data_IF_056351555179
#
_entry.id   IF_056351555179
#
_cell.length_a   1.000
_cell.length_b   1.000
_cell.length_c   1.000
_cell.angle_alpha   90.00
_cell.angle_beta   90.00
_cell.angle_gamma   90.00
#
_symmetry.space_group_name_H-M   'P 1'
#
loop_
_entity.id
_entity.type
_entity.pdbx_description
1 polymer ?
#
# COMPACT_ATOMS: atom_id res chain seq x y z
N UNK A 1 4.34 -12.71 -16.22
CA UNK A 1 4.67 -11.71 -16.53
C UNK A 1 4.30 -11.00 -15.10
N UNK A 2 5.24 -9.93 -13.83
CA UNK A 2 4.28 -9.36 -13.07
C UNK A 2 3.90 -8.31 -13.53
N UNK A 3 2.66 -8.20 -12.61
CA UNK A 3 1.61 -7.37 -12.80
C UNK A 3 2.19 -5.82 -11.57
N UNK A 4 2.66 -5.39 -11.79
CA UNK A 4 3.60 -4.19 -10.88
C UNK A 4 2.56 -2.98 -10.14
N UNK A 5 2.56 -2.66 -9.01
CA UNK A 5 2.14 -1.26 -8.32
C UNK A 5 2.66 -0.31 -7.94
N UNK A 6 3.04 0.58 -7.85
CA UNK A 6 3.66 1.71 -7.87
C UNK A 6 3.08 2.32 -6.66
N UNK A 7 3.72 2.69 -5.43
CA UNK A 7 2.93 2.88 -3.94
C UNK A 7 3.76 4.20 -3.77
N UNK A 8 2.62 5.38 -3.84
CA UNK A 8 3.65 6.45 -3.61
C UNK A 8 2.28 7.64 -2.58
N UNK A 9 3.02 8.51 -2.29
CA UNK A 9 2.27 9.12 -0.87
C UNK A 9 3.09 9.23 -0.11
N UNK A 10 2.51 9.01 1.51
CA UNK A 10 3.08 9.36 2.86
C UNK A 10 2.84 8.06 4.09
N UNK A 11 3.41 8.55 5.08
CA UNK A 11 3.50 7.20 6.65
C UNK A 11 2.02 6.52 6.08
N UNK A 12 0.90 7.01 5.84
CA UNK A 12 -0.41 5.88 5.60
C UNK A 12 -0.35 5.10 4.78
N UNK A 13 0.51 5.33 3.39
CA UNK A 13 0.82 4.41 2.22
C UNK A 13 1.74 3.95 2.40
N UNK A 14 2.91 3.93 3.18
CA UNK A 14 4.18 3.15 3.21
C UNK A 14 3.89 2.03 4.43
N UNK A 15 3.00 2.52 5.61
CA UNK A 15 2.39 1.79 6.60
C UNK A 15 3.22 2.08 8.10
N UNK A 16 2.16 2.19 8.95
CA UNK A 16 2.49 2.66 10.26
C UNK A 16 1.58 1.49 11.63
N UNK A 17 1.01 0.64 10.99
CA UNK A 17 -0.16 -0.46 11.91
C UNK A 17 1.18 -1.28 12.54
N UNK A 18 1.04 -1.62 13.75
CA UNK A 18 1.87 -1.94 14.39
C UNK A 18 1.60 -3.73 14.22
N UNK A 19 2.78 -4.53 13.43
CA UNK A 19 3.12 -5.69 12.97
C UNK A 19 2.41 -6.80 13.87
N UNK A 20 2.22 -6.55 15.22
CA UNK A 20 2.16 -7.88 15.93
C UNK A 20 0.84 -7.47 16.54
N UNK A 21 -0.46 -7.00 15.92
CA UNK A 21 -1.57 -6.48 15.86
C UNK A 21 -2.58 -7.07 14.88
N UNK A 22 -2.15 -7.89 13.76
CA UNK A 22 -2.58 -8.89 12.89
C UNK A 22 -1.36 -9.70 12.34
N UNK A 23 -2.29 -10.57 11.61
CA UNK A 23 -1.97 -11.69 10.69
C UNK A 23 -0.61 -11.13 9.90
N UNK A 24 0.66 -12.19 9.94
CA UNK A 24 1.45 -12.08 8.48
C UNK A 24 0.87 -12.70 7.44
N UNK A 25 0.55 -12.20 6.45
CA UNK A 25 0.48 -12.35 5.00
C UNK A 25 1.46 -12.74 4.20
N UNK A 26 1.73 -13.78 3.83
CA UNK A 26 2.74 -14.80 3.03
C UNK A 26 2.18 -15.74 2.06
N UNK A 27 2.46 -14.68 0.73
CA UNK A 27 2.67 -15.65 -0.54
C UNK A 27 3.46 -15.24 -1.63
N UNK A 28 4.01 -16.23 -1.80
CA UNK A 28 5.45 -16.41 -2.64
C UNK A 28 5.10 -15.97 -3.96
N UNK A 29 3.98 -15.51 -4.77
CA UNK A 29 3.26 -15.09 -5.67
C UNK A 29 3.43 -13.36 -5.51
N UNK A 30 3.26 -13.00 -4.78
CA UNK A 30 3.57 -11.27 -3.96
C UNK A 30 4.95 -11.10 -4.05
N UNK A 31 5.47 -9.88 -4.68
CA UNK A 31 6.83 -9.74 -4.50
C UNK A 31 6.63 -8.34 -4.20
N UNK A 32 7.86 -7.88 -3.71
CA UNK A 32 8.56 -6.67 -3.17
C UNK A 32 9.22 -5.86 -3.99
N UNK A 33 9.48 -4.71 -4.78
CA UNK A 33 10.97 -4.31 -5.25
C UNK A 33 11.96 -3.77 -4.77
N UNK A 34 13.47 -4.33 -4.11
CA UNK A 34 14.46 -4.29 -3.26
C UNK A 34 15.37 -3.80 -4.14
N UNK A 35 16.28 -2.94 -4.11
CA UNK A 35 17.60 -2.69 -5.01
C UNK A 35 17.27 -3.31 -6.48
N UNK A 36 16.07 -2.81 -6.96
CA UNK A 36 15.44 -3.21 -8.40
C UNK A 36 14.88 -3.93 -9.38
N UNK A 37 15.59 -5.34 -7.89
CA UNK A 37 14.73 -6.58 -7.88
C UNK A 37 14.03 -7.03 -7.23
N UNK A 38 12.86 -7.59 -7.89
CA UNK A 38 11.66 -8.69 -7.23
C UNK A 38 12.08 -9.48 -6.03
N UNK A 39 11.67 -9.70 -5.02
CA UNK A 39 11.58 -10.34 -3.69
C UNK A 39 10.19 -10.65 -3.28
N UNK A 40 10.29 -12.16 -2.89
CA UNK A 40 9.20 -12.47 -1.79
C UNK A 40 8.75 -10.90 -1.10
N UNK A 41 7.00 -10.60 -1.20
CA UNK A 41 7.17 -9.49 -0.12
C UNK A 41 7.10 -10.07 1.47
N UNK A 42 7.70 -9.10 2.40
CA UNK A 42 7.51 -9.24 3.62
C UNK A 42 7.30 -7.71 3.88
N UNK A 43 6.81 -7.97 5.26
CA UNK A 43 6.55 -6.56 5.87
C UNK A 43 7.19 -5.96 7.12
N UNK A 44 8.06 -4.79 7.40
CA UNK A 44 7.08 -3.93 6.27
C UNK A 44 7.57 -3.63 4.85
N UNK A 45 5.96 -3.39 3.82
CA UNK A 45 6.97 -3.20 2.92
C UNK A 45 7.33 -2.23 2.36
N UNK A 46 7.35 -1.13 2.45
CA UNK A 46 7.75 0.47 2.40
C UNK A 46 8.29 1.07 3.47
N UNK A 47 9.66 0.06 3.73
CA UNK A 47 10.93 0.57 4.77
C UNK A 47 11.35 1.89 4.37
N UNK A 48 10.38 3.61 4.87
CA UNK A 48 10.84 4.72 4.44
C UNK A 48 11.73 4.80 5.82
N UNK A 49 11.05 4.59 7.17
CA UNK A 49 11.45 4.86 8.16
C UNK A 49 11.72 3.68 9.17
N UNK A 50 12.43 3.64 10.02
CA UNK A 50 12.46 2.40 10.91
C UNK A 50 11.38 2.43 11.60
N UNK A 51 10.31 3.01 11.84
CA UNK A 51 8.58 2.79 12.09
C UNK A 51 7.96 2.33 11.50
N UNK A 52 8.42 1.88 9.97
CA UNK A 52 7.54 1.50 9.20
C UNK A 52 6.75 0.17 9.67
N UNK A 53 5.84 -0.29 9.69
CA UNK A 53 5.14 -1.30 9.76
C UNK A 53 3.81 -1.97 8.96
N UNK A 54 2.76 -2.26 8.92
CA UNK A 54 1.99 -2.29 8.35
C UNK A 54 1.20 -1.58 8.02
N UNK A 55 1.41 -1.81 5.84
CA UNK A 55 0.33 -1.32 5.64
C UNK A 55 -1.09 -1.70 4.79
N UNK A 56 -1.53 -0.45 3.68
CA UNK A 56 -2.70 -1.29 2.78
C UNK A 56 -1.85 -2.39 1.74
N UNK A 57 -1.05 -2.53 1.22
CA UNK A 57 -0.35 -2.77 0.08
C UNK A 57 -0.63 -4.34 0.26
N UNK A 58 -0.33 -4.97 1.53
CA UNK A 58 0.04 -6.26 1.50
C UNK A 58 -1.33 -7.25 1.36
N UNK A 59 -2.58 -6.45 1.53
CA UNK A 59 -3.83 -7.09 2.22
C UNK A 59 -4.50 -7.17 0.56
N UNK A 60 -3.88 -5.48 0.00
CA UNK A 60 -4.51 -5.21 -1.78
C UNK A 60 -3.68 -6.33 -2.60
N UNK A 61 -2.45 -6.76 -2.30
CA UNK A 61 -1.77 -7.88 -3.08
C UNK A 61 -2.40 -9.23 -2.72
N UNK A 62 -2.48 -9.55 -1.78
CA UNK A 62 -3.00 -10.97 -1.22
C UNK A 62 -4.59 -10.54 -1.54
N UNK A 63 -5.57 -9.98 -1.55
CA UNK A 63 -6.88 -9.84 -2.30
C UNK A 63 -7.02 -9.53 -4.25
N UNK A 64 -5.86 -9.12 -4.48
CA UNK A 64 -5.70 -9.51 -5.85
C UNK A 64 -5.39 -10.82 -6.09
N UNK A 65 -4.25 -11.92 -5.50
CA UNK A 65 -4.37 -13.14 -5.75
C UNK A 65 -5.65 -13.71 -5.78
N UNK A 66 -6.21 -13.72 -4.72
CA UNK A 66 -7.85 -14.09 -4.55
C UNK A 66 -8.04 -14.87 -6.22
N UNK A 67 -8.02 -13.53 -7.51
CA UNK A 67 -8.44 -13.31 -8.25
C UNK A 67 -8.17 -13.82 -9.48
N UNK A 68 -6.32 -13.77 -9.21
CA UNK A 68 -5.39 -13.93 -10.39
C UNK A 68 -4.32 -14.89 -9.72
N UNK A 69 -4.89 -16.41 -9.14
CA UNK A 69 -3.93 -17.82 -8.59
C UNK A 69 -2.73 -18.05 -9.49
N UNK A 70 -2.71 -17.55 -10.71
CA UNK A 70 -1.67 -17.72 -11.49
C UNK A 70 -0.59 -17.02 -11.72
N UNK A 71 -1.08 -15.81 -11.42
CA UNK A 71 -0.01 -14.65 -11.96
C UNK A 71 0.81 -14.18 -10.45
N UNK A 72 1.98 -13.17 -10.64
CA UNK A 72 2.76 -12.48 -9.62
C UNK A 72 2.54 -11.49 -9.59
N UNK A 73 2.10 -10.69 -8.29
CA UNK A 73 1.93 -9.13 -8.23
C UNK A 73 3.21 -8.64 -7.55
N UNK A 74 3.67 -7.65 -8.22
CA UNK A 74 4.67 -6.90 -7.77
C UNK A 74 4.60 -5.45 -7.06
N UNK A 75 5.24 -5.21 -5.98
CA UNK A 75 4.65 -4.20 -4.88
C UNK A 75 6.00 -3.13 -5.09
N UNK A 76 5.92 -1.75 -5.48
CA UNK A 76 6.86 -0.77 -5.79
C UNK A 76 6.80 0.26 -4.88
N UNK A 77 7.18 0.19 -3.34
CA UNK A 77 7.38 0.83 -2.51
C UNK A 77 8.78 2.54 -2.57
N UNK A 78 7.90 3.38 -2.47
CA UNK A 78 8.14 4.75 -2.96
C UNK A 78 7.17 5.81 -1.85
N UNK A 79 6.86 5.46 -0.95
CA UNK A 79 5.76 6.51 -0.61
C UNK A 79 7.22 6.76 0.93
N UNK A 80 7.16 8.12 1.80
CA UNK A 80 7.79 8.85 2.52
C UNK A 80 7.11 9.47 3.53
N UNK A 81 7.09 9.11 4.91
CA UNK A 81 6.66 9.58 5.62
C UNK A 81 6.64 11.07 5.89
N UNK A 82 5.70 11.97 6.06
CA UNK A 82 5.55 13.65 6.84
C UNK A 82 5.80 14.40 5.48
N UNK A 83 5.89 13.87 4.04
CA UNK A 83 5.77 14.56 2.96
C UNK A 83 4.23 15.57 2.72
N UNK A 84 4.78 16.47 2.09
CA UNK A 84 3.52 17.03 1.63
C UNK A 84 3.49 17.10 -0.13
N UNK A 85 2.58 17.60 -0.74
CA UNK A 85 2.67 17.63 -2.16
C UNK A 85 3.80 18.45 -2.80
N UNK A 86 4.02 19.59 -1.77
CA UNK A 86 5.76 20.27 -2.11
C UNK A 86 7.08 19.02 -2.19
N UNK A 87 6.78 18.74 -1.20
CA UNK A 87 8.18 17.30 -1.06
C UNK A 87 8.21 16.56 -2.77
N UNK A 88 7.03 16.28 -3.25
CA UNK A 88 6.25 15.96 -4.00
C UNK A 88 6.36 16.49 -5.27
N UNK A 89 6.98 17.73 -5.89
CA UNK A 89 6.77 18.53 -6.71
C UNK A 89 7.61 17.51 -7.63
N UNK A 90 7.18 18.28 -9.27
CA UNK A 90 7.85 17.37 -10.13
C UNK A 90 9.01 17.90 -10.56
N UNK A 91 9.85 16.88 -10.81
CA UNK A 91 11.28 17.25 -10.85
C UNK A 91 12.61 17.28 -9.79
N UNK A 92 11.39 17.35 -8.28
CA UNK A 92 11.91 17.10 -6.74
C UNK A 92 12.35 15.88 -6.56
N UNK A 93 13.07 15.29 -5.67
CA UNK A 93 13.50 14.33 -5.12
C UNK A 93 12.87 12.97 -5.17
N UNK A 94 11.68 13.13 -4.78
CA UNK A 94 11.02 12.13 -3.91
C UNK A 94 9.85 11.59 -5.47
N UNK A 95 9.85 12.67 -6.66
CA UNK A 95 9.44 12.20 -7.53
C UNK A 95 10.32 11.43 -8.63
N UNK A 96 11.44 12.26 -9.25
CA UNK A 96 13.01 11.27 -9.61
C UNK A 96 12.93 9.88 -8.60
N UNK A 97 12.92 9.69 -7.72
CA UNK A 97 13.22 8.34 -6.64
C UNK A 97 11.60 7.62 -7.33
N UNK A 98 10.62 7.71 -7.41
CA UNK A 98 9.18 7.30 -7.75
C UNK A 98 9.70 6.78 -9.64
N UNK A 99 9.75 7.85 -10.12
CA UNK A 99 10.44 7.66 -11.75
C UNK A 99 11.12 6.63 -11.35
N UNK A 100 12.55 6.52 -11.18
CA UNK A 100 13.87 5.81 -11.24
C UNK A 100 13.11 4.41 -10.63
N UNK A 101 12.74 3.80 -9.65
CA UNK A 101 11.98 2.41 -9.22
C UNK A 101 10.84 1.51 -10.16
N UNK A 102 10.21 2.96 -10.77
CA UNK A 102 9.10 2.21 -11.74
C UNK A 102 9.66 1.86 -12.84
N UNK A 103 10.77 3.01 -13.63
CA UNK A 103 11.68 2.59 -14.43
C UNK A 103 12.14 1.23 -14.86
N UNK A 104 12.82 1.09 -13.27
CA UNK A 104 13.60 -0.33 -13.17
C UNK A 104 12.54 -1.54 -13.37
N UNK A 105 11.16 -1.41 -12.44
CA UNK A 105 10.34 -1.79 -12.32
C UNK A 105 9.84 -2.92 -14.03
N UNK A 106 9.68 -1.82 -14.76
CA UNK A 106 9.43 -1.88 -16.09
C UNK A 106 10.01 -2.63 -17.02
N UNK A 107 11.41 -3.21 -16.50
CA UNK A 107 12.12 -4.12 -17.25
C UNK A 107 11.93 -4.95 -17.45
N UNK A 108 11.28 -5.82 -16.36
CA UNK A 108 10.55 -6.95 -16.19
C UNK A 108 9.63 -7.34 -15.69
N UNK A 109 8.72 -6.29 -15.24
CA UNK A 109 7.09 -6.31 -15.03
C UNK A 109 6.16 -5.11 -15.87
N UNK A 110 5.05 -5.27 -15.58
CA UNK A 110 4.23 -4.11 -16.56
C UNK A 110 3.47 -3.60 -15.00
N UNK A 111 3.78 -2.39 -15.15
CA UNK A 111 2.49 -1.01 -14.42
C UNK A 111 1.46 -1.38 -14.26
N UNK A 112 0.39 -1.72 -13.80
CA UNK A 112 -0.96 -2.31 -13.88
C UNK A 112 -1.73 -1.25 -12.52
N UNK A 113 -1.15 -0.66 -11.84
CA UNK A 113 -1.91 0.43 -11.67
C UNK A 113 -1.36 1.34 -10.29
N UNK A 114 -1.32 1.95 -9.92
CA UNK A 114 -0.87 3.02 -8.98
C UNK A 114 -1.47 3.69 -7.95
N UNK A 115 -1.04 3.19 -6.73
CA UNK A 115 -1.56 3.56 -5.32
C UNK A 115 -1.44 4.44 -4.35
N UNK A 116 -2.32 5.63 -4.39
CA UNK A 116 -1.16 7.09 -3.53
C UNK A 116 -2.59 7.27 -2.30
N UNK A 117 -1.81 7.39 -1.54
CA UNK A 117 -2.72 8.17 -0.09
C UNK A 117 -1.48 8.90 0.35
N UNK A 118 -2.17 9.98 0.78
CA UNK A 118 -1.40 11.21 1.13
C UNK A 118 -2.46 12.13 1.40
N UNK A 119 -1.97 13.36 2.05
CA UNK A 119 -2.62 14.79 2.44
C UNK A 119 -2.60 15.45 3.82
N UNK A 120 -2.30 14.62 4.53
CA UNK A 120 -2.56 14.62 6.07
C UNK A 120 -1.69 16.44 6.39
N UNK A 121 -0.20 16.09 5.60
CA UNK A 121 0.59 16.95 5.55
C UNK A 121 0.28 18.37 4.87
N UNK A 122 -0.87 18.11 4.24
CA UNK A 122 -1.33 19.23 3.50
C UNK A 122 -2.81 19.81 4.14
N UNK A 123 -3.16 19.12 5.09
CA UNK A 123 -4.44 19.37 5.47
C UNK A 123 -4.28 20.72 6.77
N UNK A 124 -3.76 22.10 6.02
CA UNK A 124 -3.63 23.04 6.76
C UNK A 124 -4.34 23.97 5.73
N UNK A 125 -5.43 25.18 6.06
CA UNK A 125 -6.18 25.72 5.05
C UNK A 125 -5.54 26.48 3.92
N UNK A 126 -4.49 27.12 4.27
CA UNK A 126 -3.79 28.03 2.74
C UNK A 126 -3.10 26.90 1.83
N UNK A 127 -3.13 25.10 2.19
CA UNK A 127 -2.01 23.86 1.64
C UNK A 127 -3.11 23.14 0.89
N UNK A 128 -4.74 23.00 1.40
CA UNK A 128 -5.91 22.57 1.47
C UNK A 128 -6.62 23.00 0.04
N UNK A 129 -6.54 24.08 0.12
CA UNK A 129 -6.96 25.35 -1.22
C UNK A 129 -6.46 24.72 -2.56
N UNK A 130 -4.96 24.47 -2.50
CA UNK A 130 -4.32 24.46 -3.76
C UNK A 130 -3.49 22.87 -3.93
N UNK A 131 -4.22 22.18 -3.39
CA UNK A 131 -4.22 20.73 -2.86
C UNK A 131 -4.24 19.72 -4.79
N UNK A 132 -5.71 20.41 -4.94
CA UNK A 132 -5.78 19.79 -6.12
C UNK A 132 -5.26 19.89 -7.68
N UNK A 133 -5.04 21.16 -7.79
CA UNK A 133 -3.83 21.47 -8.60
C UNK A 133 -2.66 21.06 -8.42
N UNK A 134 -2.36 21.36 -7.34
CA UNK A 134 -0.76 20.27 -7.11
C UNK A 134 -0.78 18.96 -7.61
N UNK A 135 -1.81 18.19 -7.23
CA UNK A 135 -2.13 16.68 -7.13
C UNK A 135 -1.77 16.37 -8.54
N UNK A 136 -2.98 17.08 -8.98
CA UNK A 136 -3.02 17.11 -11.03
C UNK A 136 -1.62 16.88 -11.14
N UNK A 137 -0.95 17.99 -11.32
CA UNK A 137 0.35 18.09 -11.95
C UNK A 137 1.06 17.26 -11.91
N UNK A 138 1.19 16.70 -10.50
CA UNK A 138 2.09 15.77 -10.48
C UNK A 138 1.87 14.10 -10.83
N UNK A 139 0.22 14.23 -11.07
CA UNK A 139 -0.05 12.42 -11.13
C UNK A 139 0.02 12.40 -12.93
N UNK A 140 -0.21 13.93 -13.62
CA UNK A 140 -0.09 13.69 -15.03
C UNK A 140 1.33 13.61 -15.53
N UNK A 141 2.15 14.30 -14.33
CA UNK A 141 4.01 14.24 -14.96
C UNK A 141 4.38 12.89 -15.24
N UNK A 142 3.46 12.26 -13.44
CA UNK A 142 4.09 11.05 -13.49
C UNK A 142 3.62 9.90 -14.25
N UNK A 143 2.04 10.01 -15.18
CA UNK A 143 1.71 9.15 -15.96
C UNK A 143 2.22 9.33 -17.39
N UNK A 144 2.78 10.73 -17.90
CA UNK A 144 3.61 10.81 -18.94
C UNK A 144 5.11 10.32 -19.03
N UNK A 145 6.00 10.59 -17.52
CA UNK A 145 7.21 9.77 -17.67
C UNK A 145 7.61 8.53 -17.86
N UNK A 146 6.41 7.82 -16.87
CA UNK A 146 5.91 6.25 -16.98
C UNK A 146 5.76 5.84 -18.28
N UNK A 147 5.40 6.66 -19.05
CA UNK A 147 4.53 6.45 -20.74
C UNK A 147 3.09 5.22 -19.86
N UNK A 148 2.55 5.72 -19.05
CA UNK A 148 1.37 4.69 -18.34
C UNK A 148 -0.40 5.55 -18.50
N UNK A 149 -0.40 6.10 -19.39
CA UNK A 149 -1.74 7.47 -19.08
C UNK A 149 -3.20 6.46 -18.75
N UNK A 150 -3.08 5.23 -19.69
CA UNK A 150 -4.40 4.30 -19.39
C UNK A 150 -4.03 3.45 -18.00
N UNK A 151 -3.16 3.54 -16.91
CA UNK A 151 -2.85 3.01 -15.99
C UNK A 151 -4.21 3.39 -14.58
N UNK A 152 -4.67 2.41 -13.80
CA UNK A 152 -5.71 3.03 -12.63
C UNK A 152 -5.01 3.40 -12.05
N UNK A 153 -5.70 4.67 -11.38
CA UNK A 153 -4.74 5.59 -9.76
C UNK A 153 -6.24 5.21 -9.35
N UNK A 154 -5.44 4.32 -8.02
CA UNK A 154 -6.00 4.39 -6.64
C UNK A 154 -6.12 5.23 -5.22
N UNK A 155 -6.80 6.28 -4.88
CA UNK A 155 -6.88 7.27 -4.47
C UNK A 155 -7.43 7.01 -3.08
N UNK A 156 -7.22 6.88 -1.88
CA UNK A 156 -7.46 6.96 -0.32
C UNK A 156 -8.00 7.83 -0.16
N UNK A 157 -9.09 7.81 0.44
CA UNK A 157 -9.40 9.14 1.39
C UNK A 157 -8.47 9.08 3.02
N UNK A 158 -8.47 10.56 3.46
CA UNK A 158 -8.07 10.53 4.94
C UNK A 158 -8.85 9.73 5.66
N UNK A 159 -8.69 9.79 6.85
CA UNK A 159 -8.90 9.06 8.19
C UNK A 159 -9.81 9.96 9.10
N UNK A 160 -11.27 10.03 9.10
CA UNK A 160 -12.04 10.56 9.90
C UNK A 160 -11.35 11.38 11.43
N UNK A 161 -10.57 10.34 12.15
CA UNK A 161 -9.90 10.95 12.82
C UNK A 161 -9.12 11.85 13.13
N UNK A 162 -8.57 12.25 12.04
CA UNK A 162 -7.63 13.42 12.00
C UNK A 162 -8.01 14.46 12.61
N UNK A 163 -9.29 15.00 12.72
CA UNK A 163 -9.51 16.21 13.94
C UNK A 163 -9.88 15.59 15.07
N UNK A 164 -9.33 14.37 15.50
CA UNK A 164 -9.28 14.13 17.05
C UNK A 164 -8.17 14.33 17.71
N UNK A 165 -8.16 13.88 18.63
CA UNK A 165 -6.67 13.74 19.58
C UNK A 165 -5.92 14.93 19.72
N UNK A 166 -4.49 15.14 19.76
CA UNK A 166 -3.66 16.07 20.51
C UNK A 166 -3.12 16.45 19.27
N UNK A 167 -3.07 16.50 18.17
CA UNK A 167 -2.58 17.08 16.88
C UNK A 167 -3.79 17.27 15.52
N UNK A 168 -4.99 17.08 16.38
CA UNK A 168 -6.47 17.18 15.08
C UNK A 168 -6.44 18.79 15.33
N UNK A 169 -6.34 19.88 15.92
CA UNK A 169 -6.36 21.15 15.18
C UNK A 169 -5.34 21.30 13.59
N UNK A 170 -4.12 20.51 13.62
CA UNK A 170 -2.79 20.78 12.95
C UNK A 170 -3.91 19.87 11.44
N UNK A 171 -4.62 18.89 11.21
CA UNK A 171 -4.85 18.56 10.42
C UNK A 171 -6.68 18.67 10.18
N UNK A 172 -7.26 20.21 10.39
CA UNK A 172 -8.32 20.39 10.74
C UNK A 172 -9.04 20.79 8.90
N UNK A 173 -8.50 20.61 8.12
CA UNK A 173 -8.47 20.85 6.34
C UNK A 173 -8.70 19.36 6.32
N UNK A 174 -8.63 18.65 6.87
CA UNK A 174 -8.73 17.02 6.37
C UNK A 174 -9.85 16.76 5.01
N UNK A 175 -10.88 17.20 5.63
CA UNK A 175 -11.83 17.38 4.81
C UNK A 175 -12.24 18.02 3.48
N UNK A 176 -11.72 19.09 3.42
CA UNK A 176 -11.05 19.77 1.81
C UNK A 176 -10.50 18.88 1.13
N UNK A 177 -9.18 18.40 1.81
CA UNK A 177 -8.34 17.09 1.05
C UNK A 177 -9.14 16.20 0.48
N UNK A 178 -9.90 15.48 1.13
CA UNK A 178 -10.87 14.05 1.12
C UNK A 178 -11.66 14.55 -0.34
N UNK A 179 -12.53 16.00 -0.30
CA UNK A 179 -13.28 16.97 -0.98
C UNK A 179 -11.97 16.45 -2.27
N UNK A 180 -11.19 17.08 -2.74
CA UNK A 180 -10.39 17.47 -3.26
C UNK A 180 -9.70 16.19 -4.09
N UNK A 181 -9.90 14.93 -3.29
CA UNK A 181 -9.27 13.77 -3.48
C UNK A 181 -10.43 13.14 -4.80
N UNK A 182 -11.36 13.15 -4.57
CA UNK A 182 -12.99 12.54 -4.70
C UNK A 182 -13.24 13.77 -6.16
N UNK A 183 -13.45 14.65 -5.98
CA UNK A 183 -13.33 16.04 -7.46
C UNK A 183 -12.37 15.45 -8.39
N UNK A 184 -11.06 15.15 -7.99
CA UNK A 184 -10.35 14.15 -8.72
C UNK A 184 -10.57 13.84 -9.30
N UNK A 185 -11.04 12.92 -8.95
CA UNK A 185 -11.01 11.07 -9.05
C UNK A 185 -12.61 10.92 -9.92
N UNK A 186 -13.15 11.86 -9.49
CA UNK A 186 -14.76 12.13 -10.70
C UNK A 186 -14.10 12.80 -12.14
N UNK A 187 -13.66 13.85 -12.07
CA UNK A 187 -13.21 14.47 -12.91
C UNK A 187 -11.73 13.64 -13.92
N UNK A 188 -11.20 13.19 -13.99
CA UNK A 188 -10.39 12.25 -13.91
C UNK A 188 -10.44 10.67 -14.67
N UNK A 189 -10.50 10.85 -16.16
CA UNK A 189 -10.47 9.25 -16.30
C UNK A 189 -9.13 8.62 -15.84
N UNK A 190 -9.66 7.04 -15.40
CA UNK A 190 -8.96 5.87 -15.09
C UNK A 190 -8.48 6.11 -13.17
N UNK A 191 -9.35 7.33 -12.70
CA UNK A 191 -8.91 7.11 -11.13
C UNK A 191 -10.06 7.57 -10.80
N UNK A 192 -9.70 6.58 -9.28
CA UNK A 192 -10.86 6.10 -8.03
C UNK A 192 -10.43 6.21 -7.05
N UNK A 193 -11.70 6.62 -6.15
CA UNK A 193 -11.41 6.83 -4.43
C UNK A 193 -12.13 6.05 -3.60
N UNK A 194 -11.38 5.70 -2.89
CA UNK A 194 -11.80 4.64 -1.77
C UNK A 194 -11.64 5.58 -0.54
N UNK A 195 -13.08 4.84 -0.17
CA UNK A 195 -13.37 5.63 1.61
C UNK A 195 -12.46 4.94 2.70
N UNK A 196 -12.43 5.54 3.77
CA UNK A 196 -11.29 5.50 5.03
C UNK A 196 -12.37 5.44 6.12
N UNK A 197 -13.94 5.57 5.81
CA UNK A 197 -15.17 4.94 6.51
C UNK A 197 -14.55 4.36 7.20
N UNK A 198 -15.57 4.64 8.56
CA UNK A 198 -14.60 3.28 9.99
C UNK A 198 -13.70 2.90 10.28
N UNK A 199 -12.91 3.29 9.50
CA UNK A 199 -11.46 2.95 9.73
C UNK A 199 -10.69 3.59 10.85
N UNK A 200 -9.80 3.43 11.50
CA UNK A 200 -9.34 3.69 13.11
C UNK A 200 -7.82 3.94 13.17
N UNK A 201 -7.29 5.08 14.03
CA UNK A 201 -5.95 5.15 14.08
C UNK A 201 -5.13 4.66 14.93
N UNK A 202 -3.76 4.18 15.22
CA UNK A 202 -2.89 4.20 16.15
C UNK A 202 -3.11 5.08 17.40
N UNK A 203 -2.63 4.75 18.81
CA UNK A 203 -2.49 5.89 19.95
C UNK A 203 -2.35 7.20 19.53
N UNK A 204 -1.66 7.59 18.32
CA UNK A 204 -1.08 8.59 17.94
C UNK A 204 -1.94 9.81 17.36
N UNK A 205 -3.03 9.43 17.25
CA UNK A 205 -4.54 9.94 16.44
C UNK A 205 -4.45 9.75 14.86
N UNK A 206 -3.16 9.80 14.16
CA UNK A 206 -2.13 10.31 12.94
C UNK A 206 -2.72 9.14 11.93
N UNK A 207 -1.93 7.85 12.20
CA UNK A 207 -1.77 6.87 11.29
C UNK A 207 -3.03 5.54 11.30
N UNK A 208 -3.33 5.09 10.40
CA UNK A 208 -4.12 4.00 10.49
C UNK A 208 -3.33 2.64 11.11
N UNK A 209 -4.29 2.45 12.16
CA UNK A 209 -3.83 0.65 12.89
C UNK A 209 -3.68 -0.32 12.09
N UNK A 210 -3.46 -1.38 12.13
CA UNK A 210 -2.72 -2.53 11.74
C UNK A 210 -3.60 -2.98 10.62
N UNK A 211 -5.34 -3.46 11.51
CA UNK A 211 -6.80 -4.38 11.26
C UNK A 211 -7.10 -3.21 10.45
N UNK A 212 -7.21 -1.40 10.67
CA UNK A 212 -7.46 -0.81 9.39
C UNK A 212 -6.77 -0.54 7.99
N UNK A 213 -5.43 -0.54 8.42
CA UNK A 213 -4.65 -0.79 6.62
C UNK A 213 -5.28 -2.36 6.52
N UNK A 214 -4.82 -3.56 6.81
CA UNK A 214 -5.83 -4.21 6.46
C UNK A 214 -7.11 -4.43 4.96
N UNK A 215 -7.83 -3.40 6.07
CA UNK A 215 -9.60 -3.04 5.62
C UNK A 215 -9.33 -2.35 4.73
N UNK A 216 -8.30 -1.17 4.75
CA UNK A 216 -7.85 -0.46 3.17
C UNK A 216 -7.28 -1.05 2.16
N UNK A 217 -6.79 -1.63 2.17
CA UNK A 217 -6.10 -3.11 1.39
C UNK A 217 -7.16 -3.62 0.38
N UNK A 218 -8.01 -3.95 1.35
CA UNK A 218 -9.16 -4.74 0.43
C UNK A 218 -10.08 -4.10 -0.32
N UNK A 219 -10.33 -2.88 0.30
CA UNK A 219 -10.86 -1.74 -0.58
C UNK A 219 -10.48 -1.10 -1.88
N UNK A 220 -8.77 -1.06 -1.54
CA UNK A 220 -8.21 -0.48 -2.52
C UNK A 220 -8.33 -1.22 -4.22
N UNK A 221 -7.97 -2.68 -3.35
CA UNK A 221 -8.45 -3.78 -4.49
C UNK A 221 -9.80 -4.13 -4.81
N UNK A 222 -10.76 -3.74 -4.32
CA UNK A 222 -12.19 -3.69 -4.76
C UNK A 222 -12.23 -2.50 -6.04
N UNK A 223 -11.69 -1.54 -5.45
CA UNK A 223 -12.06 -0.36 -6.55
C UNK A 223 -11.62 -0.45 -7.64
N UNK A 224 -10.19 -1.29 -7.43
CA UNK A 224 -9.09 -1.12 -8.44
C UNK A 224 -10.07 -2.21 -9.72
N UNK A 225 -10.26 -3.32 -8.92
CA UNK A 225 -11.08 -4.77 -9.68
C UNK A 225 -12.26 -4.23 -10.26
N UNK A 226 -13.12 -3.58 -9.62
CA UNK A 226 -14.31 -2.97 -10.48
C UNK A 226 -14.04 -1.74 -11.35
N UNK A 227 -12.80 -0.78 -11.30
CA UNK A 227 -12.96 0.07 -11.91
C UNK A 227 -13.86 1.17 -11.49
N UNK A 228 -13.79 1.05 -10.47
CA UNK A 228 -14.98 1.81 -10.14
C UNK A 228 -15.11 2.76 -8.57
N UNK A 229 -14.93 3.84 -8.49
CA UNK A 229 -15.22 4.58 -6.88
C UNK A 229 -15.96 3.66 -5.89
N UNK A 230 -15.33 3.33 -4.60
CA UNK A 230 -15.72 3.03 -3.59
C UNK A 230 -15.83 3.81 -2.45
N UNK A 231 -17.07 4.29 -2.06
CA UNK A 231 -17.83 5.79 -1.78
C UNK A 231 -18.30 4.67 0.08
N UNK A 232 -18.62 4.02 -0.19
CA UNK A 232 -18.89 2.84 1.08
C UNK A 232 -18.25 1.43 1.44
N UNK A 233 -17.43 1.32 2.47
CA UNK A 233 -17.22 0.23 3.09
C UNK A 233 -18.20 -1.17 2.33
N UNK A 234 -17.26 -1.95 2.24
CA UNK A 234 -17.76 -3.25 1.82
C UNK A 234 -18.15 -3.92 3.12
N UNK A 235 -19.41 -5.13 2.56
CA UNK A 235 -19.76 -5.46 3.53
C UNK A 235 -19.17 -6.67 4.57
N UNK A 236 -18.16 -7.18 2.92
CA UNK A 236 -17.55 -8.96 3.67
C UNK A 236 -15.99 -8.11 3.84
N UNK A 237 -15.57 -7.28 3.78
CA UNK A 237 -14.04 -6.93 4.65
C UNK A 237 -14.00 -8.22 5.47
N UNK A 238 -14.23 -8.36 6.13
CA UNK A 238 -13.67 -9.49 7.40
C UNK A 238 -13.64 -11.01 7.09
N UNK A 239 -14.75 -10.86 5.95
CA UNK A 239 -14.68 -12.72 5.48
C UNK A 239 -13.17 -12.93 4.22
N UNK A 240 -13.26 -11.44 3.42
CA UNK A 240 -12.35 -11.37 2.89
C UNK A 240 -10.48 -11.46 3.81
N UNK A 241 -10.70 -10.63 4.17
CA UNK A 241 -9.20 -10.86 5.35
C UNK A 241 -8.97 -12.13 5.65
N UNK A 242 -10.45 -13.27 6.52
CA UNK A 242 -10.61 -14.17 6.87
C UNK A 242 -9.96 -15.34 5.89
N UNK A 243 -9.97 -14.82 4.52
CA UNK A 243 -10.17 -16.42 3.62
C UNK A 243 -8.49 -15.91 3.17
N UNK A 244 -7.95 -14.69 2.71
CA UNK A 244 -6.62 -13.52 2.88
C UNK A 244 -5.38 -14.87 4.12
N UNK A 245 -6.10 -14.86 5.34
CA UNK A 245 -5.64 -15.40 6.39
C UNK A 245 -5.30 -16.71 6.62
N UNK A 246 -6.15 -17.90 6.02
CA UNK A 246 -6.81 -18.95 6.00
C UNK A 246 -5.98 -19.61 5.20
N UNK A 247 -5.31 -19.44 3.74
CA UNK A 247 -5.19 -19.68 2.68
C UNK A 247 -3.73 -20.50 3.27
N UNK A 248 -3.80 -21.81 2.72
CA UNK A 248 -2.92 -22.65 2.81
C UNK A 248 -1.70 -22.40 2.17
N UNK A 249 -0.62 -22.36 3.24
CA UNK A 249 0.80 -22.32 2.58
C UNK A 249 1.12 -23.46 1.51
N UNK A 250 1.54 -23.21 -0.09
CA UNK A 250 2.55 -23.79 -0.22
C UNK A 250 3.55 -24.91 0.15
N UNK A 251 4.32 -25.69 -0.04
CA UNK A 251 5.21 -26.07 0.36
C UNK A 251 6.43 -25.48 -0.05
N UNK A 252 6.81 -24.49 -1.17
CA UNK A 252 7.53 -23.50 -1.33
C UNK A 252 7.59 -22.60 0.06
N UNK A 253 6.30 -22.06 0.20
CA UNK A 253 6.19 -21.13 1.00
C UNK A 253 6.53 -21.46 2.76
N UNK A 254 6.03 -23.15 2.95
CA UNK A 254 6.36 -23.13 4.01
C UNK A 254 7.92 -23.40 4.65
N UNK A 255 8.40 -24.05 3.37
CA UNK A 255 10.15 -23.96 3.19
C UNK A 255 10.62 -22.41 3.63
N UNK A 256 10.21 -21.68 2.60
CA UNK A 256 10.94 -20.02 3.02
C UNK A 256 10.72 -19.03 4.73
N UNK A 257 9.00 -20.05 4.76
CA UNK A 257 8.93 -19.60 6.46
C UNK A 257 10.08 -19.90 7.26
N UNK A 258 10.08 -21.49 7.43
CA UNK A 258 10.49 -22.31 8.02
C UNK A 258 12.97 -21.53 7.60
N UNK A 259 13.07 -21.30 6.61
CA UNK A 259 14.14 -20.56 6.06
C UNK A 259 14.83 -19.28 6.97
N UNK A 260 13.30 -18.58 6.91
CA UNK A 260 13.43 -17.15 7.73
C UNK A 260 14.00 -17.16 9.27
N UNK A 261 12.66 -18.07 10.24
CA UNK A 261 12.71 -18.47 11.46
C UNK A 261 14.55 -19.02 11.56
N UNK A 262 15.02 -19.38 11.10
CA UNK A 262 16.41 -20.39 11.44
C UNK A 262 16.96 -19.14 11.40
N UNK A 263 17.10 -18.47 10.08
CA UNK A 263 18.21 -17.12 9.79
C UNK A 263 18.03 -16.16 10.51
N UNK A 264 16.63 -15.43 11.07
CA UNK A 264 16.25 -14.69 12.35
C UNK A 264 16.73 -15.37 13.94
N UNK A 265 17.50 -16.76 13.97
CA UNK A 265 17.73 -17.27 14.92
C UNK A 265 16.86 -17.87 16.01
N UNK A 266 15.33 -17.91 15.63
CA UNK A 266 14.54 -17.91 16.41
C UNK A 266 14.09 -19.60 16.70
N UNK A 267 14.61 -20.62 15.61
CA UNK A 267 15.25 -22.22 15.94
C UNK A 267 16.43 -22.57 15.73
N UNK A 268 16.86 -23.51 16.28
CA UNK A 268 18.38 -24.23 15.65
C UNK A 268 18.57 -24.76 14.50
N UNK A 269 19.86 -25.19 14.13
CA UNK A 269 19.98 -25.91 13.40
C UNK A 269 19.74 -27.17 13.19
N UNK A 270 18.91 -28.21 14.33
CA UNK A 270 19.02 -29.09 14.17
C UNK A 270 17.32 -29.94 14.43
N UNK A 271 16.43 -28.79 14.86
CA UNK A 271 15.07 -28.40 14.40
C UNK A 271 14.45 -28.27 13.23
N UNK A 272 15.64 -26.96 13.02
CA UNK A 272 15.27 -26.59 11.03
C UNK A 272 15.39 -27.98 10.15
N UNK A 273 16.32 -28.90 10.41
CA UNK A 273 16.69 -29.82 9.49
C UNK A 273 15.34 -30.97 9.94
N UNK A 274 15.16 -31.09 11.45
CA UNK A 274 13.87 -32.06 11.19
C UNK A 274 12.75 -31.65 10.56
N UNK A 275 12.54 -30.38 10.78
CA UNK A 275 11.12 -29.65 10.11
C UNK A 275 10.84 -29.47 8.92
N UNK A 276 12.72 -29.53 8.25
CA UNK A 276 12.36 -29.46 6.60
C UNK A 276 12.43 -30.36 6.47
N UNK A 277 12.68 -31.54 6.71
CA UNK A 277 12.72 -33.00 6.36
C UNK A 277 10.58 -33.42 6.44
N UNK A 278 10.35 -32.58 7.02
CA UNK A 278 8.69 -33.45 7.44
C UNK A 278 8.07 -31.98 6.03
N UNK A 279 8.40 -30.85 5.92
CA UNK A 279 7.91 -30.26 4.96
C UNK A 279 8.15 -30.81 3.12
N UNK A 280 9.20 -31.15 3.65
CA UNK A 280 10.20 -31.86 1.57
C UNK A 280 9.37 -33.58 2.00
N UNK A 281 8.35 -33.57 2.54
CA UNK A 281 7.57 -35.32 2.29
C UNK A 281 6.03 -34.97 2.06
N UNK A 282 5.80 -33.76 2.08
CA UNK A 282 4.19 -32.84 1.91
C UNK A 282 4.44 -33.14 0.20
#
# INVERSE_FOLDING_TARGET
MIHSFLMIGQSNMAGRGFVKEVPSIFDEHIKMQRNGLWQIMSEPVNFDRPSAGIGLSASFAASWRLDNEQDEIGLIPCADGGTSLDDWAVGGALFENAISQARLAQRTSKISGILWHQGENDSTPEKAEKYGEKFSNIIEALRQELNISEVPLIIGGLGDFLSTGVFGQYFASYSLINQALEDFADTHANCYFVTSKGLTANADGIHFNALSQRILGVRYYAAFRDLNHLTNPLNDEENILATIYNRSYTRTEKMKLLELEFALGNIDGKDYLAELAIVSQE
#
